data_IF_274665877057
#
_entry.id   IF_274665877057
#
_cell.length_a   1.000
_cell.length_b   1.000
_cell.length_c   1.000
_cell.angle_alpha   90.00
_cell.angle_beta   90.00
_cell.angle_gamma   90.00
#
_symmetry.space_group_name_H-M   'P 1'
#
loop_
_entity.id
_entity.type
_entity.pdbx_description
1 polymer ?
#
# COMPACT_ATOMS: atom_id res chain seq x y z
N UNK A 1 -24.03 32.90 -59.02
CA UNK A 1 -22.47 33.50 -58.02
C UNK A 1 -22.89 33.99 -56.97
N UNK A 2 -22.37 32.56 -55.99
CA UNK A 2 -20.94 32.84 -55.49
C UNK A 2 -20.89 34.38 -54.29
N UNK A 3 -21.42 34.24 -53.25
CA UNK A 3 -19.99 33.31 -52.33
C UNK A 3 -20.57 34.26 -50.30
N UNK A 4 -20.41 34.03 -49.89
CA UNK A 4 -19.87 32.52 -48.77
C UNK A 4 -20.04 32.82 -47.48
N UNK A 5 -20.33 31.89 -46.59
CA UNK A 5 -20.68 31.49 -45.59
C UNK A 5 -19.53 31.57 -44.36
N UNK A 6 -19.97 32.86 -43.52
CA UNK A 6 -18.89 33.33 -42.10
C UNK A 6 -18.82 32.21 -41.55
N UNK A 7 -17.82 31.50 -41.71
CA UNK A 7 -17.32 30.86 -40.86
C UNK A 7 -17.41 31.00 -38.80
N UNK A 8 -18.15 30.24 -38.03
CA UNK A 8 -17.66 30.10 -36.43
C UNK A 8 -16.84 29.75 -36.37
N UNK A 9 -15.60 30.31 -35.95
CA UNK A 9 -14.28 29.95 -35.47
C UNK A 9 -14.61 29.08 -33.95
N UNK A 10 -15.03 27.63 -34.03
CA UNK A 10 -14.77 27.19 -32.84
C UNK A 10 -13.74 27.12 -31.97
N UNK A 11 -13.45 27.82 -30.64
CA UNK A 11 -12.14 27.46 -30.29
C UNK A 11 -12.73 26.40 -29.54
N UNK A 12 -11.41 25.56 -29.85
CA UNK A 12 -11.25 23.75 -29.15
C UNK A 12 -10.51 24.31 -27.63
N UNK A 13 -11.06 24.56 -26.50
CA UNK A 13 -10.45 24.89 -25.57
C UNK A 13 -9.93 23.29 -24.62
N UNK A 14 -9.07 22.71 -25.62
CA UNK A 14 -8.30 21.37 -24.56
C UNK A 14 -8.11 21.76 -23.56
N UNK A 15 -8.83 21.43 -22.25
CA UNK A 15 -8.26 20.99 -21.10
C UNK A 15 -7.37 20.05 -21.03
N UNK A 16 -6.16 20.39 -20.98
CA UNK A 16 -5.12 19.25 -20.67
C UNK A 16 -5.68 19.10 -18.99
N UNK A 17 -5.72 17.83 -19.26
CA UNK A 17 -6.53 17.07 -17.61
C UNK A 17 -4.82 17.26 -17.43
N UNK A 18 -5.07 16.95 -16.39
CA UNK A 18 -3.49 16.66 -15.49
C UNK A 18 -2.61 15.83 -15.80
N UNK A 19 -2.14 15.46 -15.98
CA UNK A 19 -0.86 14.09 -16.16
C UNK A 19 -1.19 13.50 -15.11
N UNK A 20 -1.51 12.62 -14.47
CA UNK A 20 -1.36 12.04 -12.80
C UNK A 20 -0.45 12.28 -12.65
N UNK A 21 -0.67 13.42 -11.40
CA UNK A 21 0.10 13.67 -10.25
C UNK A 21 0.39 11.79 -10.04
N UNK A 22 1.55 11.28 -10.25
CA UNK A 22 1.68 9.93 -10.04
C UNK A 22 1.81 9.94 -8.73
N UNK A 23 1.08 9.38 -7.86
CA UNK A 23 0.82 9.11 -6.35
C UNK A 23 1.90 8.37 -5.91
N UNK A 24 3.09 9.35 -5.31
CA UNK A 24 4.51 8.41 -4.72
C UNK A 24 4.14 8.11 -3.33
N UNK A 25 2.67 7.90 -3.40
CA UNK A 25 2.37 7.18 -2.02
C UNK A 25 1.14 5.85 -1.95
N UNK A 26 1.60 4.99 -1.42
CA UNK A 26 0.59 3.67 -0.84
C UNK A 26 0.37 3.62 0.64
N UNK A 27 -0.53 2.89 0.96
CA UNK A 27 -0.93 2.55 2.31
C UNK A 27 -1.05 1.04 2.72
N UNK A 28 -0.20 1.17 4.03
CA UNK A 28 -0.16 -0.35 4.50
C UNK A 28 -1.04 -0.61 5.66
N UNK A 29 -1.75 -1.96 5.56
CA UNK A 29 -2.72 -2.04 6.76
C UNK A 29 -1.59 -3.45 7.43
N UNK A 30 -1.26 -3.04 8.53
CA UNK A 30 -0.21 -4.04 9.56
C UNK A 30 -1.81 -4.60 10.51
N UNK A 31 -1.89 -5.74 9.82
CA UNK A 31 -3.26 -6.70 11.22
C UNK A 31 -2.44 -7.40 12.19
N UNK A 32 -2.50 -6.85 13.38
CA UNK A 32 -1.69 -7.96 14.28
C UNK A 32 -3.01 -8.39 14.94
N UNK A 33 -2.97 -9.29 15.24
CA UNK A 33 -3.96 -9.93 16.72
C UNK A 33 -3.42 -9.20 17.96
N UNK A 34 -4.32 -8.39 18.43
CA UNK A 34 -4.25 -7.93 19.86
C UNK A 34 -3.60 -8.80 20.89
N UNK A 35 -3.88 -10.01 20.71
CA UNK A 35 -3.53 -10.83 21.80
C UNK A 35 -1.63 -10.76 21.52
N UNK A 36 -1.44 -10.53 20.61
CA UNK A 36 -0.15 -10.80 19.89
C UNK A 36 1.15 -9.95 20.46
N UNK A 37 1.98 -10.71 22.03
CA UNK A 37 2.63 -9.96 22.61
C UNK A 37 4.08 -9.47 21.90
N UNK A 38 4.15 -9.67 20.19
CA UNK A 38 4.99 -9.23 20.11
C UNK A 38 4.58 -7.23 19.29
N UNK A 39 3.16 -7.65 18.92
CA UNK A 39 2.67 -6.38 18.14
C UNK A 39 3.11 -5.24 18.13
N UNK A 40 3.86 -4.81 19.26
CA UNK A 40 4.67 -3.48 19.74
C UNK A 40 6.05 -3.76 19.08
N UNK A 41 6.89 -4.46 19.02
CA UNK A 41 7.93 -4.49 18.51
C UNK A 41 7.45 -4.63 16.84
N UNK A 42 6.86 -5.21 16.28
CA UNK A 42 6.64 -5.57 14.93
C UNK A 42 5.93 -4.51 14.32
N UNK A 43 5.17 -3.13 15.02
CA UNK A 43 5.15 -2.25 14.29
C UNK A 43 6.28 -1.21 14.50
N UNK A 44 6.83 -0.90 15.50
CA UNK A 44 8.06 -0.15 15.61
C UNK A 44 8.81 -1.06 14.36
N UNK A 45 9.49 -2.08 14.47
CA UNK A 45 10.30 -2.60 13.25
C UNK A 45 10.18 -2.07 12.20
N UNK A 46 8.69 -2.77 11.48
CA UNK A 46 8.21 -1.96 10.33
C UNK A 46 8.11 -0.16 9.85
N UNK A 47 8.04 0.49 11.01
CA UNK A 47 7.88 1.40 11.20
C UNK A 47 9.75 2.07 10.95
N UNK A 48 10.67 1.65 11.40
CA UNK A 48 11.95 1.61 11.40
C UNK A 48 12.67 1.16 10.29
N UNK A 49 12.01 0.42 9.35
CA UNK A 49 12.16 -0.06 8.40
C UNK A 49 12.00 0.87 7.25
N UNK A 50 10.67 1.67 7.07
CA UNK A 50 9.75 2.47 6.25
C UNK A 50 10.66 3.92 6.70
N UNK A 51 11.60 4.03 7.45
CA UNK A 51 12.27 5.28 7.75
C UNK A 51 13.86 5.41 7.32
N UNK A 52 14.44 4.57 7.97
CA UNK A 52 15.81 4.76 7.13
C UNK A 52 16.46 4.75 5.86
N UNK A 53 15.75 4.45 5.17
CA UNK A 53 15.59 4.41 3.71
C UNK A 53 15.38 5.44 3.30
N UNK A 54 14.89 6.68 3.43
CA UNK A 54 14.89 7.81 2.57
C UNK A 54 13.73 8.84 3.37
N UNK A 55 14.10 9.16 4.78
CA UNK A 55 13.50 10.08 5.21
C UNK A 55 13.44 11.33 5.00
N UNK A 56 13.03 12.68 5.06
CA UNK A 56 13.07 13.58 4.62
C UNK A 56 12.36 14.44 6.04
N UNK A 57 13.06 15.60 6.74
CA UNK A 57 12.55 15.94 8.03
C UNK A 57 11.14 16.45 7.97
N UNK A 58 10.30 16.98 6.67
CA UNK A 58 9.07 18.12 5.76
C UNK A 58 7.99 16.74 5.78
N UNK A 59 8.20 15.24 5.62
CA UNK A 59 7.11 14.52 5.24
C UNK A 59 6.19 14.07 6.32
N UNK A 60 5.12 13.72 5.39
CA UNK A 60 3.22 13.60 6.13
C UNK A 60 3.40 12.28 6.30
N UNK A 61 4.18 10.95 5.97
CA UNK A 61 4.01 9.80 5.37
C UNK A 61 4.61 9.63 6.45
N UNK A 62 4.22 7.58 6.95
CA UNK A 62 5.29 7.42 8.08
C UNK A 62 6.24 6.54 7.63
N UNK A 63 6.93 6.53 6.52
CA UNK A 63 8.02 6.30 6.02
C UNK A 63 8.10 6.34 4.60
N UNK A 64 9.21 5.57 4.15
CA UNK A 64 9.43 5.74 2.53
C UNK A 64 9.62 4.32 2.19
N UNK A 65 8.97 3.63 1.37
CA UNK A 65 9.20 2.33 0.62
C UNK A 65 9.03 2.08 -0.51
N UNK A 66 10.38 1.38 -0.70
CA UNK A 66 10.88 1.37 -2.84
C UNK A 66 10.98 2.85 -3.31
N UNK A 67 10.92 4.13 -2.83
CA UNK A 67 11.14 5.16 -3.30
C UNK A 67 9.64 5.54 -3.31
N UNK A 68 8.60 5.48 -2.47
CA UNK A 68 7.39 5.76 -2.73
C UNK A 68 7.09 5.83 -0.56
N UNK A 69 6.45 7.48 -0.66
CA UNK A 69 5.89 7.27 0.51
C UNK A 69 4.70 5.98 1.10
N UNK A 70 4.95 5.87 2.30
CA UNK A 70 4.08 4.66 3.05
C UNK A 70 3.51 5.25 4.15
N UNK A 71 1.99 5.47 3.94
CA UNK A 71 0.90 5.48 5.03
C UNK A 71 1.09 4.05 6.30
N UNK A 72 1.03 3.70 7.38
CA UNK A 72 0.80 2.80 8.20
C UNK A 72 -0.26 3.18 8.74
N UNK A 73 -1.29 2.03 8.89
CA UNK A 73 -2.48 1.97 9.62
C UNK A 73 -2.52 0.61 10.28
N UNK A 74 -3.08 0.45 11.11
CA UNK A 74 -2.71 -1.00 12.31
C UNK A 74 -4.49 -1.16 12.77
N UNK A 75 -4.48 -2.56 12.06
CA UNK A 75 -5.96 -3.18 12.80
C UNK A 75 -5.96 -4.84 13.71
N UNK A 76 -6.20 -4.80 14.66
CA UNK A 76 -6.19 -5.91 15.52
C UNK A 76 -6.82 -6.82 15.15
N UNK A 77 -7.70 -6.83 14.32
CA UNK A 77 -8.79 -7.73 13.71
C UNK A 77 -9.68 -7.56 12.49
N UNK A 78 -10.47 -8.66 11.76
CA UNK A 78 -11.01 -7.85 10.14
C UNK A 78 -11.67 -7.44 10.48
N UNK A 79 -12.23 -6.93 11.57
CA UNK A 79 -13.72 -6.21 11.84
C UNK A 79 -12.75 -4.88 11.75
N UNK A 80 -11.53 -4.02 12.68
CA UNK A 80 -10.95 -2.81 12.55
C UNK A 80 -10.40 -2.50 10.94
N UNK A 81 -10.34 -3.89 10.40
CA UNK A 81 -9.65 -4.13 9.05
C UNK A 81 -10.52 -2.77 7.81
N UNK A 82 -12.00 -4.01 7.99
CA UNK A 82 -12.90 -3.80 7.32
C UNK A 82 -13.31 -2.32 7.68
N UNK A 83 -13.77 -1.35 8.56
CA UNK A 83 -13.54 -0.34 9.55
C UNK A 83 -12.27 0.56 8.30
N UNK A 84 -11.01 0.60 8.49
CA UNK A 84 -10.12 1.04 7.34
C UNK A 84 -10.24 0.86 6.26
N UNK A 85 -10.57 -0.44 5.58
CA UNK A 85 -11.07 -0.72 4.05
C UNK A 85 -12.27 0.67 3.76
N UNK A 86 -13.60 0.48 4.70
CA UNK A 86 -14.45 1.58 4.49
C UNK A 86 -14.26 3.62 4.47
N UNK A 87 -12.90 3.64 4.65
CA UNK A 87 -12.74 4.77 4.91
C UNK A 87 -11.62 5.23 4.08
N UNK A 88 -10.97 4.51 3.57
CA UNK A 88 -9.73 4.51 2.43
C UNK A 88 -9.26 3.55 1.95
N UNK A 89 -8.27 4.08 1.10
CA UNK A 89 -7.76 2.79 0.09
C UNK A 89 -6.63 2.36 0.78
N UNK A 90 -6.74 0.63 0.66
CA UNK A 90 -5.15 0.13 1.19
C UNK A 90 -5.18 -0.42 -0.13
N UNK A 91 -3.31 -0.36 0.19
CA UNK A 91 -2.69 -1.00 -1.17
C UNK A 91 -2.27 -2.36 -1.08
N UNK A 92 -1.45 -2.64 0.52
CA UNK A 92 -1.46 -3.95 0.92
C UNK A 92 -1.66 -3.99 2.49
N UNK A 93 -2.08 -5.34 2.91
CA UNK A 93 -2.22 -5.53 3.66
C UNK A 93 -1.71 -6.63 4.29
N UNK A 94 -0.72 -6.36 5.44
CA UNK A 94 -0.12 -7.67 6.00
C UNK A 94 -0.44 -7.51 7.26
N UNK A 95 -0.58 -9.37 7.03
CA UNK A 95 -1.28 -9.96 8.82
C UNK A 95 -0.03 -10.55 9.15
N UNK A 96 -0.14 -10.75 10.54
CA UNK A 96 1.31 -11.31 11.32
C UNK A 96 0.15 -11.82 12.42
N UNK A 97 -0.08 -13.23 12.12
CA UNK A 97 -1.43 -14.27 12.93
C UNK A 97 -1.33 -15.38 12.82
N UNK A 98 -2.32 -16.30 13.57
CA UNK A 98 -3.16 -17.03 13.43
C UNK A 98 -3.62 -17.81 12.45
N UNK A 99 -4.21 -18.99 12.81
CA UNK A 99 -4.80 -19.32 10.87
C UNK A 99 -6.48 -18.86 10.84
N UNK A 100 -6.67 -18.33 12.17
CA UNK A 100 -8.56 -17.89 11.78
C UNK A 100 -8.52 -16.97 11.63
N UNK A 101 -7.84 -15.65 11.88
CA UNK A 101 -7.77 -14.23 11.45
C UNK A 101 -7.14 -14.12 9.78
N UNK A 102 -6.39 -15.38 9.77
CA UNK A 102 -6.32 -14.91 8.00
C UNK A 102 -7.27 -15.48 7.49
N UNK A 103 -7.93 -16.05 7.29
CA UNK A 103 -9.34 -16.41 6.50
C UNK A 103 -9.92 -15.34 6.10
N UNK A 104 -10.69 -14.06 7.38
CA UNK A 104 -11.04 -13.12 7.49
C UNK A 104 -10.46 -12.16 6.86
N UNK A 105 -9.33 -11.22 7.15
CA UNK A 105 -8.15 -10.55 6.30
C UNK A 105 -8.42 -10.78 4.80
N UNK A 106 -7.55 -12.23 4.37
CA UNK A 106 -7.65 -12.50 3.15
C UNK A 106 -8.71 -11.94 2.18
N UNK A 107 -10.25 -12.35 2.95
CA UNK A 107 -11.48 -12.61 2.05
C UNK A 107 -11.49 -10.78 1.72
N UNK A 108 -11.42 -10.23 2.85
CA UNK A 108 -11.52 -8.33 2.81
C UNK A 108 -10.63 -7.81 1.85
N UNK A 109 -9.47 -8.28 1.95
CA UNK A 109 -8.20 -7.60 1.32
C UNK A 109 -8.53 -7.98 -0.27
N UNK A 110 -8.79 -9.02 -0.55
CA UNK A 110 -9.37 -9.10 -1.84
C UNK A 110 -9.94 -8.98 -2.34
N UNK A 111 -11.44 -8.70 -1.35
CA UNK A 111 -12.56 -8.36 -2.31
C UNK A 111 -12.80 -6.44 -2.34
N UNK A 112 -11.30 -5.75 -1.78
CA UNK A 112 -11.16 -4.65 -1.70
C UNK A 112 -10.01 -4.27 -2.72
N UNK A 113 -9.43 -4.96 -2.90
CA UNK A 113 -8.39 -4.81 -4.69
C UNK A 113 -7.18 -4.42 -3.96
N UNK A 114 -6.44 -4.85 -2.78
CA UNK A 114 -5.50 -4.55 -1.79
C UNK A 114 -4.59 -6.01 -2.31
N UNK A 115 -3.74 -5.99 -1.96
CA UNK A 115 -2.60 -7.20 -2.06
C UNK A 115 -2.53 -7.56 -0.44
N UNK A 116 -2.85 -9.06 -0.34
CA UNK A 116 -2.36 -10.05 0.83
C UNK A 116 -1.54 -10.14 1.20
N UNK A 117 -0.63 -9.99 2.01
CA UNK A 117 1.06 -10.94 2.52
C UNK A 117 0.32 -11.46 3.72
N UNK A 118 0.68 -12.85 3.70
CA UNK A 118 1.06 -13.43 5.31
C UNK A 118 2.06 -13.67 5.65
N UNK A 119 2.67 -12.66 6.93
CA UNK A 119 4.14 -12.73 7.38
C UNK A 119 4.16 -13.51 8.33
N UNK A 120 5.08 -14.92 8.18
CA UNK A 120 5.07 -16.07 9.09
C UNK A 120 5.27 -15.78 10.51
N UNK A 121 4.68 -16.12 11.42
CA UNK A 121 4.96 -15.83 13.22
C UNK A 121 6.53 -16.61 13.10
N UNK A 122 7.18 -17.56 13.12
CA UNK A 122 7.83 -18.40 13.43
C UNK A 122 8.87 -18.22 13.97
N UNK A 123 9.66 -16.95 13.90
CA UNK A 123 10.18 -16.03 14.60
C UNK A 123 9.86 -14.98 14.81
N UNK A 124 9.43 -14.49 15.83
CA UNK A 124 8.63 -13.15 15.89
C UNK A 124 9.80 -11.92 15.91
N UNK A 125 10.88 -12.00 16.23
CA UNK A 125 11.94 -11.49 16.18
C UNK A 125 12.29 -10.17 14.77
N UNK A 126 12.00 -9.14 14.79
CA UNK A 126 12.03 -8.53 12.96
C UNK A 126 11.32 -8.69 12.21
N UNK A 127 9.93 -9.30 12.57
CA UNK A 127 9.19 -10.05 11.33
C UNK A 127 8.75 -8.39 10.70
N UNK A 128 8.46 -7.22 11.20
CA UNK A 128 8.42 -6.22 11.08
C UNK A 128 8.83 -5.71 10.30
N UNK A 129 10.50 -5.61 10.44
CA UNK A 129 11.41 -4.99 9.30
C UNK A 129 11.93 -5.80 8.33
N UNK A 130 11.59 -7.14 8.44
CA UNK A 130 12.23 -8.21 7.50
C UNK A 130 11.08 -7.81 6.60
N UNK A 131 9.25 -7.71 6.92
CA UNK A 131 8.20 -7.73 6.27
C UNK A 131 8.37 -6.47 5.53
N UNK A 132 8.54 -4.99 6.27
CA UNK A 132 8.97 -3.84 4.96
C UNK A 132 10.17 -3.88 4.51
N UNK A 133 11.22 -4.76 4.17
CA UNK A 133 12.35 -4.49 3.40
C UNK A 133 11.55 -5.23 2.01
N UNK A 134 10.48 -6.72 2.70
CA UNK A 134 10.44 -7.33 1.55
C UNK A 134 9.14 -5.91 0.32
N UNK A 135 8.60 -5.65 1.20
CA UNK A 135 7.67 -4.59 0.33
C UNK A 135 8.93 -3.25 -0.44
N UNK A 136 9.86 -2.74 0.15
CA UNK A 136 10.89 -1.74 0.02
C UNK A 136 11.24 -2.87 -1.69
N UNK A 137 11.91 -3.69 -1.38
CA UNK A 137 12.13 -4.27 -2.78
C UNK A 137 11.13 -4.66 -3.83
N UNK A 138 10.13 -5.43 -3.14
CA UNK A 138 9.16 -5.36 -4.41
C UNK A 138 8.63 -4.33 -5.35
N UNK A 139 8.06 -3.02 -4.40
CA UNK A 139 7.94 -1.74 -4.74
C UNK A 139 9.14 -1.13 -5.79
N UNK A 140 10.25 -1.46 -4.96
CA UNK A 140 11.66 -0.21 -5.75
C UNK A 140 11.64 -1.30 -7.76
N UNK A 141 11.79 -2.53 -7.39
CA UNK A 141 11.36 -3.15 -8.27
C UNK A 141 10.60 -3.14 -9.99
N UNK A 142 9.06 -2.10 -9.43
CA UNK A 142 8.14 -2.08 -10.11
C UNK A 142 8.10 -0.47 -10.17
N UNK A 143 8.62 0.17 -9.62
CA UNK A 143 8.23 1.48 -9.70
C UNK A 143 6.93 2.37 -8.79
N UNK A 144 6.36 1.03 -8.66
CA UNK A 144 4.43 1.94 -8.35
C UNK A 144 4.12 0.64 -7.72
N UNK A 145 2.62 1.17 -7.08
CA UNK A 145 1.99 -0.45 -6.34
C UNK A 145 -0.08 -0.13 -7.04
N UNK A 146 0.32 0.17 -8.28
CA UNK A 146 -1.05 0.52 -9.08
C UNK A 146 -1.38 -0.94 -9.57
N UNK A 147 -0.03 -1.47 -10.46
CA UNK A 147 -0.64 -3.26 -10.72
C UNK A 147 -0.31 -4.25 -9.93
N UNK A 148 -1.85 -4.55 -8.82
CA UNK A 148 -1.91 -5.34 -7.74
C UNK A 148 -1.35 -7.08 -8.28
N UNK A 149 -0.79 -7.34 -9.40
CA UNK A 149 -1.15 -8.23 -9.99
C UNK A 149 0.57 -8.15 -10.13
N UNK A 150 1.25 -7.63 -11.01
CA UNK A 150 2.47 -7.63 -10.22
C UNK A 150 3.61 -7.36 -9.23
N UNK A 151 2.84 -6.40 -8.64
CA UNK A 151 2.64 -6.27 -6.86
C UNK A 151 2.80 -7.93 -6.10
N UNK A 152 1.47 -8.30 -5.89
CA UNK A 152 1.41 -9.40 -5.38
C UNK A 152 2.79 -10.83 -6.39
N UNK A 153 2.43 -11.29 -7.41
CA UNK A 153 3.84 -11.57 -7.78
C UNK A 153 5.22 -10.88 -7.43
N UNK A 154 5.86 -10.60 -7.07
CA UNK A 154 6.92 -9.76 -6.78
C UNK A 154 6.99 -9.83 -5.21
N UNK A 155 6.14 -9.91 -4.71
CA UNK A 155 5.67 -10.17 -3.04
C UNK A 155 5.56 -11.63 -2.47
N UNK A 156 5.72 -12.61 -3.60
CA UNK A 156 5.32 -14.31 -3.84
C UNK A 156 7.09 -14.31 -3.40
N UNK A 157 7.06 -15.30 -1.86
CA UNK A 157 8.50 -15.68 -1.88
C UNK A 157 8.84 -16.22 -3.41
N UNK A 158 10.25 -16.27 -4.01
CA UNK A 158 10.36 -17.24 -4.82
C UNK A 158 10.74 -18.64 -4.51
N UNK A 159 11.00 -19.56 -4.43
CA UNK A 159 11.55 -20.95 -4.34
C UNK A 159 13.07 -20.88 -5.06
#
# INVERSE_FOLDING_TARGET
MKNIIGAATLAFLTLIAPANAMAHSFTVALVIDGANPYSAQIKADFVRAAQERDGHADETADGHLGGLDVYILYATNAGELAALLSQQAIDISVLFDTAELNNGVQKLTVENNAVFIHAEAKDQENQGYITAQRIDMAIRSLGEVNDKVALANALTPRN
#
